data_IF_614457739397
#
_entry.id   IF_614457739397
#
_cell.length_a   1.000
_cell.length_b   1.000
_cell.length_c   1.000
_cell.angle_alpha   90.00
_cell.angle_beta   90.00
_cell.angle_gamma   90.00
#
_symmetry.space_group_name_H-M   'P 1'
#
loop_
_entity.id
_entity.type
_entity.pdbx_description
1 polymer ?
#
# COMPACT_ATOMS: atom_id res chain seq x y z
N UNK A 1 2.98 -19.29 2.07
CA UNK A 1 4.39 -19.08 0.53
C UNK A 1 3.94 -18.28 0.00
N UNK A 2 4.49 -17.10 0.26
CA UNK A 2 4.83 -15.83 -1.20
C UNK A 2 5.13 -16.34 -2.45
N UNK A 3 4.01 -15.98 -3.55
CA UNK A 3 4.62 -16.82 -4.79
C UNK A 3 5.17 -15.61 -5.73
N UNK A 4 5.87 -15.20 -6.76
CA UNK A 4 5.81 -14.59 -7.57
C UNK A 4 6.62 -15.79 -8.93
N UNK A 5 5.72 -15.76 -10.05
CA UNK A 5 5.91 -16.52 -11.22
C UNK A 5 6.07 -18.26 -10.42
N UNK A 6 5.33 -19.19 -9.75
CA UNK A 6 5.61 -20.11 -9.11
C UNK A 6 6.97 -20.78 -8.65
N UNK A 7 7.96 -19.74 -8.30
CA UNK A 7 9.02 -19.60 -7.29
C UNK A 7 8.96 -18.72 -6.14
N UNK A 8 9.19 -19.70 -4.88
CA UNK A 8 8.80 -18.96 -3.68
C UNK A 8 10.64 -17.95 -3.70
N UNK A 9 9.90 -16.47 -3.37
CA UNK A 9 10.69 -15.36 -3.03
C UNK A 9 11.74 -15.58 -1.60
N UNK A 10 13.08 -14.76 -1.80
CA UNK A 10 13.96 -15.48 -0.51
C UNK A 10 13.27 -14.25 0.23
N UNK A 11 12.75 -12.92 -0.20
CA UNK A 11 11.97 -12.09 0.56
C UNK A 11 11.64 -11.09 -0.14
N UNK A 12 11.30 -9.96 0.50
CA UNK A 12 10.58 -8.32 -0.03
C UNK A 12 10.80 -7.15 0.83
N UNK A 13 11.15 -6.14 -0.28
CA UNK A 13 11.51 -4.84 0.99
C UNK A 13 10.64 -3.81 0.72
N UNK A 14 9.99 -2.95 1.27
CA UNK A 14 8.55 -2.61 1.38
C UNK A 14 8.77 -0.81 2.08
N UNK A 15 8.54 0.02 1.03
CA UNK A 15 8.79 1.39 1.19
C UNK A 15 8.11 1.78 2.69
N UNK A 16 8.86 2.61 3.18
CA UNK A 16 9.38 2.67 4.69
C UNK A 16 7.88 3.06 5.18
N UNK A 17 7.57 3.97 3.92
CA UNK A 17 6.45 5.27 3.76
C UNK A 17 6.07 5.25 2.55
N UNK A 18 4.84 5.99 2.34
CA UNK A 18 4.05 6.18 1.39
C UNK A 18 4.91 7.19 -0.01
N UNK A 19 5.02 6.72 -1.67
CA UNK A 19 5.86 7.48 -2.60
C UNK A 19 5.77 8.82 -2.49
N UNK A 20 6.83 9.11 -2.81
CA UNK A 20 6.89 10.91 -2.81
C UNK A 20 7.98 11.03 -4.00
N UNK A 21 7.65 12.39 -4.20
CA UNK A 21 8.60 13.32 -5.71
C UNK A 21 7.55 13.41 -6.67
N UNK A 22 8.09 13.04 -7.80
CA UNK A 22 7.14 12.69 -9.09
C UNK A 22 7.56 11.39 -9.87
N UNK A 23 6.21 11.09 -10.58
CA UNK A 23 5.98 9.98 -11.41
C UNK A 23 7.25 9.52 -12.17
N UNK A 24 7.82 10.69 -12.45
CA UNK A 24 9.41 10.77 -13.10
C UNK A 24 10.96 10.39 -12.38
N UNK A 25 10.27 10.97 -11.25
CA UNK A 25 11.47 10.49 -10.16
C UNK A 25 10.69 10.52 -8.56
N UNK A 26 10.25 8.71 -8.54
CA UNK A 26 9.84 8.53 -7.59
C UNK A 26 10.49 8.37 -5.99
N UNK A 27 10.27 8.57 -4.51
CA UNK A 27 11.01 8.44 -3.83
C UNK A 27 10.68 7.94 -2.76
N UNK A 28 11.38 7.40 -1.41
CA UNK A 28 10.57 7.12 -0.19
C UNK A 28 11.19 7.83 0.74
N UNK A 29 10.80 8.89 1.45
CA UNK A 29 11.24 9.87 2.47
C UNK A 29 10.43 10.35 3.10
N UNK A 30 10.72 10.73 4.81
CA UNK A 30 9.76 11.09 5.97
C UNK A 30 9.65 12.41 5.30
N UNK A 31 8.92 13.45 6.06
CA UNK A 31 8.85 14.80 5.86
C UNK A 31 8.64 15.23 4.83
N UNK A 32 8.06 14.58 3.55
CA UNK A 32 7.36 14.99 2.24
C UNK A 32 5.75 15.11 2.21
N UNK A 33 5.27 15.67 1.53
CA UNK A 33 3.82 15.45 1.12
C UNK A 33 4.25 14.22 0.13
N UNK A 34 3.24 13.25 0.50
CA UNK A 34 3.40 12.22 -0.83
C UNK A 34 3.12 12.29 -1.99
N UNK A 35 3.18 11.30 -3.04
CA UNK A 35 2.95 11.88 -4.38
C UNK A 35 1.30 11.14 -4.22
N UNK A 36 0.95 12.72 -4.65
CA UNK A 36 -1.47 11.75 -5.15
C UNK A 36 -1.30 11.94 -6.48
N UNK A 37 -2.64 11.99 -6.20
CA UNK A 37 -3.35 12.17 -7.69
C UNK A 37 -2.74 12.01 -8.83
N UNK A 38 -2.47 10.64 -9.09
CA UNK A 38 -2.69 9.99 -10.24
C UNK A 38 -3.09 8.64 -10.27
N UNK A 39 -3.69 8.08 -11.55
CA UNK A 39 -3.97 7.19 -11.77
C UNK A 39 -3.27 5.59 -11.52
N UNK A 40 -3.32 4.34 -11.30
CA UNK A 40 -3.16 3.04 -10.70
C UNK A 40 -1.79 2.69 -11.55
N UNK A 41 -2.51 3.38 -12.64
CA UNK A 41 -1.23 2.46 -14.01
C UNK A 41 -0.27 4.03 -14.32
N UNK A 42 -0.32 4.93 -13.81
CA UNK A 42 0.56 6.16 -14.02
C UNK A 42 1.95 5.85 -12.82
N UNK A 43 1.17 4.85 -11.42
CA UNK A 43 1.86 4.97 -10.24
C UNK A 43 2.64 3.41 -10.33
N UNK A 44 1.86 2.56 -11.03
CA UNK A 44 2.35 1.11 -11.51
C UNK A 44 3.88 1.67 -12.09
N UNK A 45 3.48 2.39 -13.31
CA UNK A 45 4.77 2.71 -14.35
C UNK A 45 5.67 3.47 -13.22
N UNK A 46 5.57 4.10 -13.10
CA UNK A 46 6.68 5.10 -12.40
C UNK A 46 7.26 4.37 -11.23
N UNK A 47 6.39 3.16 -10.50
CA UNK A 47 7.47 2.28 -9.39
C UNK A 47 8.05 1.14 -10.21
N UNK A 48 7.89 0.69 -11.39
CA UNK A 48 8.74 -0.13 -12.06
C UNK A 48 9.43 0.79 -12.59
N UNK A 49 9.93 1.99 -12.74
CA UNK A 49 11.03 2.45 -13.18
C UNK A 49 11.82 2.76 -12.42
N UNK A 50 11.61 2.44 -10.92
CA UNK A 50 12.49 2.76 -10.09
C UNK A 50 13.60 1.82 -10.18
N UNK A 51 13.49 0.91 -10.63
CA UNK A 51 14.98 -0.46 -10.67
C UNK A 51 15.72 0.54 -11.71
N UNK A 52 15.82 0.74 -12.91
CA UNK A 52 15.90 1.55 -13.68
C UNK A 52 16.82 2.77 -13.17
N UNK A 53 16.11 3.89 -12.68
CA UNK A 53 15.82 5.46 -12.02
C UNK A 53 17.54 4.95 -10.77
N UNK A 54 17.53 3.68 -10.27
CA UNK A 54 18.12 3.67 -9.26
C UNK A 54 19.15 2.77 -9.41
N UNK A 55 19.26 2.00 -10.32
CA UNK A 55 20.13 1.25 -10.78
C UNK A 55 20.09 -0.59 -10.18
N UNK A 56 18.89 -0.51 -9.81
CA UNK A 56 18.52 -2.02 -9.38
C UNK A 56 18.43 -3.62 -10.57
N UNK A 57 20.10 -4.22 -10.40
CA UNK A 57 19.78 -4.83 -11.52
C UNK A 57 19.50 -6.20 -11.14
N UNK A 58 19.43 -6.86 -10.16
CA UNK A 58 18.95 -8.56 -9.31
C UNK A 58 17.89 -8.28 -8.46
N UNK A 59 16.94 -7.43 -8.76
CA UNK A 59 15.39 -7.25 -8.30
C UNK A 59 14.00 -6.93 -9.10
N UNK A 60 13.15 -7.24 -8.64
CA UNK A 60 11.55 -6.60 -9.47
C UNK A 60 11.20 -5.25 -8.29
N UNK A 61 11.11 -4.58 -9.34
CA UNK A 61 10.61 -3.21 -8.79
C UNK A 61 9.03 -2.72 -9.20
N UNK A 62 7.75 -2.68 -7.75
CA UNK A 62 6.91 -2.98 -8.24
C UNK A 62 5.63 -2.03 -7.33
N UNK A 63 4.81 -1.77 -7.75
CA UNK A 63 3.48 -1.29 -6.79
C UNK A 63 3.10 -2.22 -5.92
N UNK A 64 2.72 -2.06 -4.76
CA UNK A 64 2.36 -2.89 -3.72
C UNK A 64 0.90 -3.89 -3.78
N UNK A 65 1.21 -5.16 -3.67
CA UNK A 65 0.00 -5.57 -3.97
C UNK A 65 -0.36 -6.20 -3.06
N UNK A 66 -1.89 -6.78 -2.72
CA UNK A 66 -2.49 -6.84 -1.64
C UNK A 66 -2.14 -7.96 -0.95
N UNK A 67 -1.28 -8.93 -1.41
CA UNK A 67 -0.73 -10.34 -0.53
C UNK A 67 0.42 -9.48 0.32
N UNK A 68 1.20 -8.93 -0.52
CA UNK A 68 2.68 -8.33 0.22
C UNK A 68 2.04 -7.14 1.28
N UNK A 69 0.46 -6.17 0.80
CA UNK A 69 0.28 -5.67 1.84
C UNK A 69 -0.44 -6.33 3.74
N UNK A 70 -0.86 -7.60 3.06
CA UNK A 70 -1.44 -8.98 4.09
C UNK A 70 -0.09 -8.87 5.03
N UNK A 71 0.81 -9.12 4.15
CA UNK A 71 2.06 -9.78 5.02
C UNK A 71 2.70 -8.90 5.91
N UNK A 72 2.75 -7.45 5.59
CA UNK A 72 3.27 -6.50 6.32
C UNK A 72 2.13 -6.19 7.45
N UNK A 73 0.96 -6.52 7.12
CA UNK A 73 -0.40 -6.32 8.20
C UNK A 73 -0.25 -7.80 9.43
N UNK A 74 0.22 -8.65 8.98
CA UNK A 74 0.26 -10.03 9.92
C UNK A 74 1.66 -10.03 10.88
N UNK A 75 2.94 -9.08 9.85
CA UNK A 75 3.57 -8.88 10.66
C UNK A 75 3.78 -8.13 11.78
N UNK A 76 2.92 -6.92 11.32
CA UNK A 76 2.54 -5.74 12.77
C UNK A 76 1.78 -6.35 13.75
N UNK A 77 0.61 -7.55 13.20
CA UNK A 77 0.15 -8.63 14.67
C UNK A 77 0.63 -9.62 15.23
N UNK A 78 2.39 -9.68 14.58
CA UNK A 78 3.01 -10.81 15.55
C UNK A 78 3.81 -9.95 16.44
N UNK A 79 4.20 -10.79 17.38
CA UNK A 79 4.77 -10.68 18.57
C UNK A 79 6.06 -9.82 17.95
N UNK A 80 6.72 -9.92 16.66
CA UNK A 80 8.54 -8.90 16.02
C UNK A 80 7.18 -7.98 15.95
N UNK A 81 5.81 -7.26 15.44
CA UNK A 81 5.59 -5.88 15.55
C UNK A 81 4.50 -5.51 16.98
N UNK A 82 3.31 -5.53 16.28
CA UNK A 82 2.15 -4.54 17.85
C UNK A 82 1.76 -5.28 18.77
N UNK A 83 1.60 -6.79 17.89
CA UNK A 83 0.96 -7.89 18.61
C UNK A 83 -0.60 -7.18 18.67
N UNK A 84 -1.13 -7.32 19.44
CA UNK A 84 -2.60 -6.51 20.10
C UNK A 84 -2.98 -5.05 19.72
N UNK A 85 -1.90 -4.23 19.90
CA UNK A 85 -1.84 -3.01 19.71
C UNK A 85 -1.87 -2.50 18.24
N UNK A 86 -2.87 -1.53 18.26
CA UNK A 86 -3.05 -0.68 17.26
C UNK A 86 -2.24 0.45 16.74
N UNK A 87 -1.74 0.43 15.36
CA UNK A 87 -1.15 1.74 14.66
C UNK A 87 -1.72 2.51 14.67
N UNK A 88 -1.22 3.84 15.32
CA UNK A 88 -1.99 5.13 15.30
C UNK A 88 -2.05 5.39 14.00
N UNK A 89 -3.19 6.84 13.81
CA UNK A 89 -3.60 7.41 12.79
C UNK A 89 -2.46 8.32 12.60
N UNK A 90 -2.23 8.75 11.08
CA UNK A 90 -1.17 9.67 10.44
C UNK A 90 -2.79 10.67 10.29
N UNK A 91 -3.33 11.69 11.31
CA UNK A 91 -3.90 12.58 10.78
C UNK A 91 -3.40 14.12 10.02
N UNK A 92 -2.36 13.57 9.53
CA UNK A 92 -2.15 14.99 8.94
C UNK A 92 -2.18 15.39 8.00
N UNK A 93 -3.51 15.84 7.55
CA UNK A 93 -4.39 16.81 6.31
C UNK A 93 -3.30 17.26 5.33
N UNK A 94 -2.40 17.65 5.77
CA UNK A 94 -0.94 17.80 4.75
C UNK A 94 -0.28 16.58 4.03
N UNK A 95 -0.39 15.26 4.38
CA UNK A 95 -0.20 14.57 4.10
C UNK A 95 1.41 14.00 4.00
N UNK A 96 1.82 14.56 5.22
CA UNK A 96 2.94 14.28 5.21
C UNK A 96 3.47 12.77 5.71
N UNK A 97 4.64 12.28 5.21
CA UNK A 97 4.66 10.94 5.27
C UNK A 97 5.67 10.83 6.80
N UNK A 98 5.04 10.11 7.43
CA UNK A 98 5.72 9.49 9.02
C UNK A 98 5.18 10.92 9.73
N UNK A 99 3.59 11.22 9.35
CA UNK A 99 2.55 12.17 10.23
C UNK A 99 3.35 13.55 11.19
N UNK A 100 4.35 13.99 9.95
CA UNK A 100 4.50 15.72 10.29
C UNK A 100 6.27 16.03 9.54
N UNK A 101 6.39 17.19 9.90
CA UNK A 101 7.20 18.04 9.17
C UNK A 101 8.60 17.48 9.80
N UNK A 102 9.68 17.50 9.71
CA UNK A 102 11.35 17.71 10.17
C UNK A 102 11.40 16.31 10.33
N UNK A 103 12.13 15.62 12.03
CA UNK A 103 11.84 13.97 11.97
C UNK A 103 10.97 13.68 12.87
N UNK A 104 9.66 14.49 12.60
CA UNK A 104 8.11 13.56 13.07
C UNK A 104 8.15 12.14 13.61
N UNK A 105 8.46 11.66 12.16
CA UNK A 105 8.53 9.87 12.45
C UNK A 105 9.28 9.35 13.44
N UNK A 106 10.13 9.97 14.28
CA UNK A 106 10.91 9.37 14.80
C UNK A 106 10.08 9.69 16.74
N UNK A 107 8.67 10.84 16.75
CA UNK A 107 8.24 10.72 17.56
C UNK A 107 7.03 9.88 17.44
N UNK A 108 6.80 10.02 16.26
CA UNK A 108 5.30 9.46 15.67
C UNK A 108 5.39 8.09 15.86
N UNK A 109 6.11 7.05 16.84
CA UNK A 109 6.10 5.67 16.20
C UNK A 109 5.42 4.89 16.91
N UNK A 110 3.64 5.66 16.89
CA UNK A 110 2.90 4.55 17.73
C UNK A 110 2.08 4.55 16.24
N UNK A 111 2.99 5.35 15.05
CA UNK A 111 2.03 5.21 13.22
C UNK A 111 3.12 4.34 12.56
N UNK A 112 3.91 3.51 13.78
CA UNK A 112 4.64 2.87 12.84
C UNK A 112 4.35 1.06 13.20
N UNK A 113 4.28 0.34 11.77
CA UNK A 113 3.95 -0.91 12.15
C UNK A 113 4.64 -1.95 13.23
N UNK A 114 5.36 -0.80 13.99
CA UNK A 114 6.41 -1.78 15.15
C UNK A 114 6.49 -1.15 16.57
N UNK A 115 5.85 0.29 16.27
CA UNK A 115 5.78 1.15 17.46
C UNK A 115 7.21 1.82 17.64
N UNK A 116 8.36 1.80 16.62
CA UNK A 116 9.86 2.15 16.71
C UNK A 116 9.99 2.88 15.13
N UNK A 117 11.03 3.72 15.31
CA UNK A 117 11.41 4.13 14.29
C UNK A 117 12.02 2.95 12.97
N UNK A 118 11.82 1.72 13.35
CA UNK A 118 12.35 1.15 12.05
C UNK A 118 10.83 0.25 11.19
N UNK A 119 10.19 0.31 12.03
CA UNK A 119 8.57 -0.56 11.37
C UNK A 119 8.12 0.53 9.65
N UNK A 120 7.17 0.18 9.18
CA UNK A 120 6.22 0.57 8.24
C UNK A 120 5.46 1.68 8.67
N UNK A 121 5.50 3.12 7.96
CA UNK A 121 4.54 3.86 8.65
C UNK A 121 3.75 4.55 7.26
N UNK A 122 2.42 5.16 7.42
CA UNK A 122 1.95 5.49 6.97
C UNK A 122 0.77 4.72 6.22
N UNK A 123 0.19 3.25 7.32
CA UNK A 123 -0.54 1.99 6.92
C UNK A 123 -2.08 2.21 7.93
N UNK A 124 -1.80 3.45 8.11
CA UNK A 124 -3.26 3.92 8.72
C UNK A 124 -3.45 5.58 8.71
N UNK A 125 -4.26 6.14 7.67
CA UNK A 125 -4.44 7.54 7.93
C UNK A 125 -3.36 7.91 6.60
N UNK A 126 -3.05 9.35 6.69
CA UNK A 126 -2.49 10.16 5.67
C UNK A 126 -3.22 10.25 4.16
N UNK A 127 -2.38 9.14 3.34
CA UNK A 127 -3.31 9.48 1.91
C UNK A 127 -3.60 7.93 2.10
N UNK A 128 -4.90 7.42 1.23
CA UNK A 128 -5.20 6.22 0.96
C UNK A 128 -4.26 5.49 0.37
N UNK A 129 -3.77 4.57 0.52
CA UNK A 129 -3.06 4.00 -0.67
C UNK A 129 -3.60 2.88 -1.58
N UNK A 130 -3.61 3.01 -2.55
CA UNK A 130 -3.70 2.33 -3.87
C UNK A 130 -3.06 1.11 -3.86
N UNK A 131 -3.59 -0.24 -4.49
CA UNK A 131 -2.52 -1.37 -4.24
C UNK A 131 -3.27 -2.25 -5.52
N UNK A 132 -2.21 -2.79 -6.24
CA UNK A 132 -2.59 -3.80 -7.28
C UNK A 132 -3.37 -4.67 -7.10
N UNK A 133 -4.72 -4.59 -6.30
CA UNK A 133 -5.47 -5.71 -5.90
C UNK A 133 -6.80 -5.47 -7.20
N UNK A 134 -7.32 -6.14 -8.09
CA UNK A 134 -8.25 -5.90 -9.43
C UNK A 134 -9.41 -6.69 -8.99
N UNK A 135 -10.58 -5.70 -9.55
CA UNK A 135 -12.02 -7.09 -9.72
C UNK A 135 -11.84 -7.55 -11.51
N UNK A 136 -11.82 -8.74 -11.31
CA UNK A 136 -12.04 -9.27 -12.46
C UNK A 136 -10.96 -8.48 -13.66
N UNK A 137 -9.96 -7.85 -13.53
CA UNK A 137 -9.17 -7.65 -14.99
C UNK A 137 -9.80 -6.63 -15.21
N UNK A 138 -10.71 -5.62 -14.64
CA UNK A 138 -11.23 -4.65 -14.78
C UNK A 138 -10.59 -3.11 -14.91
N UNK A 139 -9.93 -2.70 -15.94
CA UNK A 139 -8.97 -1.70 -15.61
C UNK A 139 -9.90 -0.24 -16.14
N UNK A 140 -11.09 0.09 -15.82
CA UNK A 140 -11.70 1.19 -16.21
C UNK A 140 -11.25 2.42 -15.40
N UNK A 141 -11.41 3.58 -15.86
CA UNK A 141 -10.48 4.69 -15.13
C UNK A 141 -8.91 4.58 -14.55
N UNK A 142 -8.36 3.48 -14.96
CA UNK A 142 -7.12 3.40 -13.91
C UNK A 142 -6.06 3.71 -14.94
N UNK A 143 -6.55 3.85 -16.69
CA UNK A 143 -5.08 4.80 -17.51
C UNK A 143 -4.39 3.29 -17.80
N UNK A 144 -4.68 1.89 -17.69
CA UNK A 144 -4.13 1.15 -18.25
C UNK A 144 -4.85 0.45 -19.74
N UNK A 145 -4.05 0.33 -20.91
CA UNK A 145 -4.90 -0.02 -22.09
C UNK A 145 -5.02 -1.42 -21.90
N UNK A 146 -4.23 -2.55 -21.07
CA UNK A 146 -4.70 -3.73 -20.70
C UNK A 146 -3.82 -4.44 -19.35
N UNK A 147 -3.83 -5.04 -18.77
CA UNK A 147 -3.66 -5.25 -17.28
C UNK A 147 -2.24 -6.16 -17.91
N UNK A 148 -0.91 -5.10 -16.26
CA UNK A 148 0.11 -5.84 -16.77
C UNK A 148 0.11 -7.50 -16.40
N UNK A 149 1.41 -7.75 -16.47
CA UNK A 149 1.72 -9.16 -16.17
C UNK A 149 1.05 -9.21 -15.07
N UNK A 150 0.63 -10.96 -14.89
CA UNK A 150 -0.33 -11.13 -13.27
C UNK A 150 0.47 -11.42 -12.44
N UNK A 151 1.86 -11.64 -12.46
CA UNK A 151 2.97 -11.47 -11.28
C UNK A 151 2.87 -9.93 -10.38
N UNK A 152 2.40 -9.28 -11.14
CA UNK A 152 2.42 -7.61 -10.64
C UNK A 152 1.00 -6.94 -9.87
N UNK A 153 -0.03 -8.36 -9.98
CA UNK A 153 -1.27 -7.28 -9.03
C UNK A 153 -2.00 -9.18 -8.88
N UNK A 154 -2.64 -8.76 -7.77
CA UNK A 154 -3.84 -10.02 -7.31
C UNK A 154 -5.07 -9.79 -7.90
N UNK A 155 -5.65 -10.71 -8.61
CA UNK A 155 -7.02 -10.70 -9.05
C UNK A 155 -8.19 -11.38 -8.36
N UNK A 156 -8.98 -10.51 -8.19
CA UNK A 156 -10.28 -10.77 -7.10
C UNK A 156 -11.56 -11.50 -8.15
N UNK A 157 -12.17 -12.56 -8.12
CA UNK A 157 -13.36 -12.45 -9.41
C UNK A 157 -14.89 -12.10 -8.49
N UNK A 158 -14.98 -12.49 -7.18
CA UNK A 158 -16.11 -11.92 -6.52
C UNK A 158 -16.15 -11.48 -5.12
N UNK A 159 -17.04 -10.77 -4.39
CA UNK A 159 -16.81 -9.70 -3.72
C UNK A 159 -16.12 -10.60 -1.94
N UNK A 160 -15.22 -11.31 -2.40
CA UNK A 160 -14.98 -11.89 -1.17
C UNK A 160 -12.91 -11.74 -1.35
N UNK A 161 -12.71 -11.59 0.52
CA UNK A 161 -11.44 -11.84 0.31
C UNK A 161 -10.51 -12.96 -0.06
N UNK A 162 -9.20 -12.69 0.15
CA UNK A 162 -7.88 -14.27 -0.16
C UNK A 162 -7.48 -14.40 1.47
N UNK A 163 -7.47 -15.64 1.80
CA UNK A 163 -6.44 -16.07 3.05
C UNK A 163 -5.38 -15.52 2.41
N UNK A 164 -4.54 -14.56 3.41
CA UNK A 164 -2.99 -14.22 3.27
C UNK A 164 -2.99 -12.99 3.07
N UNK A 165 -3.72 -11.87 2.44
CA UNK A 165 -3.72 -10.56 1.76
C UNK A 165 -4.33 -9.75 2.98
N UNK A 166 -4.92 -10.11 4.20
CA UNK A 166 -5.57 -9.37 5.38
C UNK A 166 -7.28 -8.75 4.46
N UNK A 167 -7.77 -9.45 4.05
CA UNK A 167 -8.89 -9.01 3.38
C UNK A 167 -10.24 -9.97 3.76
N UNK A 168 -9.72 -11.51 4.27
CA UNK A 168 -10.91 -12.46 5.10
C UNK A 168 -10.37 -12.66 6.32
N UNK A 169 -9.52 -13.35 7.18
CA UNK A 169 -9.14 -13.04 8.51
C UNK A 169 -9.37 -12.44 9.05
N UNK A 170 -8.76 -11.36 8.81
CA UNK A 170 -8.86 -9.85 9.91
C UNK A 170 -9.94 -8.74 9.19
N UNK A 171 -10.84 -8.86 8.56
CA UNK A 171 -11.73 -7.77 7.80
C UNK A 171 -12.31 -7.26 8.79
N UNK A 172 -12.31 -5.93 8.91
CA UNK A 172 -12.97 -5.36 10.02
C UNK A 172 -12.30 -4.89 11.30
N UNK A 173 -11.59 -5.71 11.58
CA UNK A 173 -10.38 -5.41 12.38
C UNK A 173 -9.90 -4.32 13.33
N UNK A 174 -10.29 -3.91 14.86
CA UNK A 174 -9.70 -2.62 15.28
C UNK A 174 -11.17 -1.93 14.89
N UNK A 175 -12.09 -1.83 14.29
CA UNK A 175 -13.17 -1.35 13.39
C UNK A 175 -12.71 -0.93 12.04
N UNK A 176 -11.95 -1.22 11.42
CA UNK A 176 -11.03 -0.43 10.29
C UNK A 176 -12.18 -0.91 9.07
N UNK A 177 -12.53 0.14 8.30
CA UNK A 177 -13.67 -0.44 7.15
C UNK A 177 -13.12 -1.54 6.11
N UNK A 178 -14.22 -2.48 5.81
CA UNK A 178 -13.73 -3.00 4.82
C UNK A 178 -14.50 -3.71 3.19
N UNK A 179 -14.67 -2.85 2.78
CA UNK A 179 -15.02 -2.97 1.69
C UNK A 179 -14.50 -3.50 0.16
N UNK A 180 -15.11 -4.32 -0.65
CA UNK A 180 -14.80 -5.14 -1.51
C UNK A 180 -14.93 -4.39 -2.85
N UNK A 181 -13.71 -4.54 -3.77
CA UNK A 181 -13.98 -3.94 -5.00
C UNK A 181 -15.24 -4.64 -5.93
N UNK A 182 -15.87 -3.65 -6.94
CA UNK A 182 -17.14 -4.59 -7.57
C UNK A 182 -16.67 -3.81 -9.02
N UNK A 183 -17.72 -3.89 -10.27
CA UNK A 183 -17.37 -3.78 -11.61
C UNK A 183 -17.36 -2.12 -11.99
N UNK A 184 -17.82 -1.57 -11.21
CA UNK A 184 -17.78 0.14 -11.17
C UNK A 184 -16.92 0.73 -10.51
N UNK A 185 -15.93 0.15 -9.55
CA UNK A 185 -14.93 0.44 -8.63
C UNK A 185 -13.91 -0.51 -8.35
N UNK A 186 -13.39 -1.05 -9.63
CA UNK A 186 -12.25 -2.24 -9.58
C UNK A 186 -11.40 -2.70 -8.84
N UNK A 187 -10.88 -1.60 -7.81
CA UNK A 187 -9.07 -1.85 -7.51
C UNK A 187 -9.61 -0.93 -5.83
N UNK A 188 -8.45 -2.24 -5.53
CA UNK A 188 -8.46 -1.99 -4.00
C UNK A 188 -7.57 -0.88 -3.43
N UNK A 189 -8.12 -0.14 -2.48
CA UNK A 189 -7.27 0.70 -1.46
C UNK A 189 -6.85 0.50 -0.12
N UNK A 190 -6.12 0.63 0.61
CA UNK A 190 -5.68 0.34 1.86
C UNK A 190 -5.45 1.45 2.63
N UNK A 191 -5.45 1.39 4.05
CA UNK A 191 -4.48 2.60 5.05
C UNK A 191 -5.78 3.27 5.39
N UNK A 192 -6.98 3.77 4.61
CA UNK A 192 -7.40 4.93 5.09
C UNK A 192 -6.92 6.21 4.80
N UNK A 193 -7.56 7.65 4.65
CA UNK A 193 -6.87 8.64 4.77
C UNK A 193 -6.47 9.38 5.77
N UNK A 194 -6.37 10.44 6.50
CA UNK A 194 -6.29 10.86 7.78
C UNK A 194 -7.27 11.86 8.75
N UNK A 195 -9.09 11.49 7.98
CA UNK A 195 -9.73 11.87 8.35
C UNK A 195 -10.70 11.06 9.07
N UNK A 196 -9.98 9.57 8.70
CA UNK A 196 -11.45 8.38 8.86
C UNK A 196 -11.45 8.06 10.57
N UNK A 197 -10.33 8.84 11.21
CA UNK A 197 -10.20 8.49 12.69
C UNK A 197 -9.99 6.60 12.77
N UNK A 198 -10.85 5.98 13.24
CA UNK A 198 -10.41 4.87 14.12
C UNK A 198 -11.12 3.66 12.77
N UNK A 199 -11.48 4.79 12.01
CA UNK A 199 -11.72 3.13 10.76
C UNK A 199 -11.01 3.37 9.50
N UNK A 200 -9.63 4.05 9.80
CA UNK A 200 -8.04 4.05 9.30
C UNK A 200 -7.57 2.92 10.06
N UNK A 201 -6.67 2.76 9.32
CA UNK A 201 -6.07 1.05 9.94
C UNK A 201 -5.39 0.51 8.73
N UNK A 202 -4.25 -0.58 9.35
CA UNK A 202 -3.05 -1.61 8.14
C UNK A 202 -4.66 -2.79 8.15
N UNK A 203 -5.85 -3.09 8.62
CA UNK A 203 -6.56 -3.97 8.50
C UNK A 203 -7.86 -3.20 7.31
N UNK A 204 -8.01 -1.72 7.22
CA UNK A 204 -8.70 -1.13 6.45
C UNK A 204 -8.46 -1.59 4.89
N UNK A 205 -9.76 -1.44 3.94
CA UNK A 205 -9.46 -2.05 2.58
C UNK A 205 -10.92 -1.55 2.17
N UNK A 206 -10.88 -0.68 1.12
CA UNK A 206 -12.29 0.01 0.23
C UNK A 206 -11.58 -0.22 -1.13
N UNK A 207 -12.68 0.54 -2.19
CA UNK A 207 -12.51 0.16 -3.40
C UNK A 207 -12.19 1.44 -4.29
N UNK A 208 -12.10 1.97 -5.07
CA UNK A 208 -11.47 2.68 -6.21
C UNK A 208 -12.20 2.82 -7.49
N UNK A 209 -11.93 3.47 -8.35
CA UNK A 209 -11.98 3.79 -9.39
C UNK A 209 -11.06 3.67 -10.23
N UNK A 210 -9.49 3.69 -9.66
CA UNK A 210 -8.24 3.80 -10.07
C UNK A 210 -7.84 4.96 -10.74
N UNK A 211 -8.84 5.72 -10.85
CA UNK A 211 -8.61 6.84 -11.83
C UNK A 211 -7.74 8.24 -10.60
N UNK A 212 -7.65 9.23 -10.98
CA UNK A 212 -7.22 10.92 -10.75
C UNK A 212 -7.90 10.36 -8.67
N UNK A 213 -7.32 10.59 -7.88
CA UNK A 213 -8.04 10.97 -6.54
C UNK A 213 -7.21 11.42 -5.64
N UNK A 214 -7.54 12.68 -5.33
CA UNK A 214 -6.70 13.95 -4.65
C UNK A 214 -6.47 13.23 -3.33
N UNK A 215 -6.53 12.47 -2.49
CA UNK A 215 -6.23 11.75 -1.41
C UNK A 215 -5.50 10.27 -1.59
N UNK A 216 -5.14 9.93 -2.88
CA UNK A 216 -4.53 8.56 -2.60
C UNK A 216 -3.14 8.72 -3.08
N UNK A 217 -2.34 7.89 -2.80
CA UNK A 217 -0.95 7.61 -2.94
C UNK A 217 -0.81 5.95 -3.07
N UNK A 218 0.47 6.11 -3.14
CA UNK A 218 0.67 4.32 -2.96
C UNK A 218 2.09 3.93 -2.48
N UNK A 219 2.51 2.72 -2.58
CA UNK A 219 3.95 2.07 -1.80
C UNK A 219 4.99 1.27 -2.89
N UNK A 220 5.50 1.40 -3.10
CA UNK A 220 6.89 0.76 -3.53
C UNK A 220 7.16 -0.55 -2.85
N UNK A 221 7.61 -1.68 -3.77
CA UNK A 221 8.28 -2.77 -3.17
C UNK A 221 9.16 -3.03 -3.94
N UNK A 222 10.14 -3.62 -3.17
CA UNK A 222 11.36 -4.51 -4.57
C UNK A 222 11.29 -5.91 -3.82
N UNK A 223 11.61 -6.69 -4.63
CA UNK A 223 11.39 -8.62 -4.66
C UNK A 223 12.93 -9.18 -5.38
N UNK A 224 13.68 -9.58 -4.58
CA UNK A 224 14.60 -10.44 -5.05
C UNK A 224 14.08 -11.30 -5.38
N UNK A 225 14.81 -12.31 -6.68
CA UNK A 225 14.82 -13.32 -7.01
C UNK A 225 14.50 -14.65 -6.15
#
# INVERSE_FOLDING_TARGET
>A
MYGFQSTELTGFWVGKFEVSGSTSAITVKPNVTSLRSQTVSSFFTAIQNVKTTYGINNADSHMMKNMEWGAVAYLKQSKYGLGTTDIAVNTNSSYYTGGGTSDAYKTNVAQSTTGNIYGVYDMSGGAIEMVMGNYNDTIINAGFSSMPAAKYYDKYTIKTGKTGDATTETSGWYGDSAYFPFPRVPWFTRGGDYNLGTNAGVFYFSYSFGGYTDGASARAVVSAP
#
